data_IF_816707555905
#
_entry.id   IF_816707555905
#
_cell.length_a   1.000
_cell.length_b   1.000
_cell.length_c   1.000
_cell.angle_alpha   90.00
_cell.angle_beta   90.00
_cell.angle_gamma   90.00
#
_symmetry.space_group_name_H-M   'P 1'
#
loop_
_entity.id
_entity.type
_entity.pdbx_description
1 polymer ?
#
# COMPACT_ATOMS: atom_id res chain seq x y z
N UNK A 1 12.06 -4.71 -13.59
CA UNK A 1 11.40 -5.04 -13.46
C UNK A 1 11.82 -5.38 -11.64
N UNK A 2 12.73 -4.96 -10.85
CA UNK A 2 12.48 -4.76 -9.68
C UNK A 2 12.60 -3.16 -9.24
N UNK A 3 12.37 -2.55 -9.66
CA UNK A 3 12.55 -1.11 -9.54
C UNK A 3 11.14 -0.83 -9.20
N UNK A 4 9.63 -1.45 -10.11
CA UNK A 4 7.81 -1.65 -9.58
C UNK A 4 8.25 -2.50 -8.17
N UNK A 5 8.37 -3.75 -8.36
CA UNK A 5 8.57 -4.25 -6.38
C UNK A 5 9.04 -3.63 -5.36
N UNK A 6 9.80 -2.60 -5.59
CA UNK A 6 10.52 -1.84 -4.81
C UNK A 6 9.89 -0.70 -4.19
N UNK A 7 9.33 -0.42 -5.38
CA UNK A 7 7.74 0.99 -5.09
C UNK A 7 6.93 0.15 -4.73
N UNK A 8 6.45 -0.84 -4.90
CA UNK A 8 5.08 -1.62 -4.05
C UNK A 8 5.72 -1.82 -2.64
N UNK A 9 7.17 -2.13 -2.63
CA UNK A 9 7.96 -2.22 -0.83
C UNK A 9 7.52 -1.23 -0.18
N UNK A 10 7.98 0.04 -0.57
CA UNK A 10 7.86 1.36 -0.66
C UNK A 10 6.38 1.85 0.27
N UNK A 11 5.32 1.91 -0.88
CA UNK A 11 4.28 2.22 -0.49
C UNK A 11 3.45 1.12 0.05
N UNK A 12 3.72 0.14 0.37
CA UNK A 12 2.72 -0.73 1.12
C UNK A 12 3.63 -0.62 2.88
N UNK A 13 4.57 -0.04 3.37
CA UNK A 13 5.34 0.65 4.76
C UNK A 13 3.40 1.60 5.10
N UNK A 14 3.32 2.79 4.55
CA UNK A 14 2.40 3.60 4.74
C UNK A 14 1.22 3.15 4.97
N UNK A 15 0.88 2.53 3.94
CA UNK A 15 -0.55 1.51 3.68
C UNK A 15 -0.70 1.03 4.70
N UNK A 16 0.06 -0.05 4.62
CA UNK A 16 -0.14 -0.68 6.08
C UNK A 16 -0.43 -0.54 8.16
N UNK A 17 0.47 0.41 7.81
CA UNK A 17 0.26 1.30 9.39
C UNK A 17 -0.66 2.19 8.84
N UNK A 18 -1.73 2.63 8.22
CA UNK A 18 -2.97 3.67 8.22
C UNK A 18 -3.86 2.74 8.23
N UNK A 19 -4.03 1.84 7.10
CA UNK A 19 -5.26 1.14 6.91
C UNK A 19 -5.46 0.31 8.39
N UNK A 20 -4.33 -0.57 9.12
CA UNK A 20 -4.64 -1.16 9.87
C UNK A 20 -4.86 -0.71 11.19
N UNK A 21 -4.38 1.11 11.86
CA UNK A 21 -5.03 1.87 12.83
C UNK A 21 -6.19 2.01 12.71
N UNK A 22 -6.69 2.31 11.34
CA UNK A 22 -7.98 3.02 11.25
C UNK A 22 -9.08 1.88 11.50
N UNK A 23 -8.92 0.91 11.13
CA UNK A 23 -9.69 -0.94 10.82
C UNK A 23 -9.99 -1.19 12.32
N UNK A 24 -8.33 -1.24 13.31
CA UNK A 24 -8.44 -2.23 14.16
C UNK A 24 -8.45 -1.17 15.46
N UNK A 25 -8.57 0.09 15.84
CA UNK A 25 -9.10 1.08 16.32
C UNK A 25 -9.51 2.67 15.83
N UNK A 26 -10.32 3.04 17.08
CA UNK A 26 -10.45 5.03 16.52
C UNK A 26 -9.29 5.79 16.44
N UNK A 27 -8.30 5.34 15.36
CA UNK A 27 -7.53 5.68 15.78
C UNK A 27 -6.87 6.39 13.95
N UNK A 28 -5.98 7.45 13.77
CA UNK A 28 -5.37 7.69 12.74
C UNK A 28 -3.45 7.91 13.29
N UNK A 29 -2.66 7.17 12.00
CA UNK A 29 -1.74 7.09 12.53
C UNK A 29 -0.91 8.14 11.90
N UNK A 30 0.13 9.21 12.60
CA UNK A 30 0.45 10.24 12.36
C UNK A 30 1.93 9.50 10.97
N UNK A 31 1.97 9.49 9.91
CA UNK A 31 2.77 9.03 8.96
C UNK A 31 4.46 9.91 9.09
N UNK A 32 4.32 10.83 9.25
CA UNK A 32 5.23 12.19 8.99
C UNK A 32 4.93 12.56 7.66
N UNK A 33 6.12 12.67 7.09
CA UNK A 33 6.83 13.17 6.09
C UNK A 33 7.99 12.36 5.52
N UNK A 34 8.37 11.96 4.23
CA UNK A 34 9.34 11.31 3.64
C UNK A 34 10.81 12.10 4.53
N UNK A 35 11.34 13.23 4.68
CA UNK A 35 12.26 14.05 4.81
C UNK A 35 12.21 13.63 6.59
N UNK A 36 10.85 13.21 7.12
CA UNK A 36 10.82 13.21 8.72
C UNK A 36 9.61 12.51 9.28
N UNK A 37 10.34 11.27 8.85
CA UNK A 37 9.29 10.06 9.07
C UNK A 37 8.71 9.69 10.47
N UNK A 38 6.92 9.53 10.29
CA UNK A 38 6.69 9.19 11.56
C UNK A 38 6.82 7.42 11.98
N UNK A 39 6.90 6.86 10.82
CA UNK A 39 7.14 5.38 10.49
C UNK A 39 8.84 4.64 11.11
N UNK A 40 8.66 3.52 11.33
CA UNK A 40 9.52 2.38 11.56
C UNK A 40 9.33 1.22 10.59
N UNK A 41 10.19 1.05 10.12
CA UNK A 41 10.38 -0.68 9.70
C UNK A 41 11.76 -1.54 9.80
N UNK A 42 11.42 -2.41 10.79
CA UNK A 42 12.39 -3.77 10.87
C UNK A 42 12.27 -4.77 10.23
N UNK A 43 13.59 -4.95 9.24
CA UNK A 43 13.89 -5.51 8.05
C UNK A 43 14.04 -7.14 8.78
N UNK A 44 13.58 -8.24 8.49
CA UNK A 44 14.03 -9.38 8.36
C UNK A 44 15.44 -9.20 7.91
N UNK A 45 15.78 -11.03 8.34
CA UNK A 45 17.48 -11.59 7.41
C UNK A 45 17.51 -11.28 6.06
N UNK A 46 15.92 -11.40 5.61
CA UNK A 46 15.51 -11.25 3.95
C UNK A 46 15.54 -10.11 3.19
N UNK A 47 15.58 -8.54 4.22
CA UNK A 47 15.35 -7.49 3.61
C UNK A 47 13.79 -7.18 3.31
N UNK A 48 12.85 -7.85 3.88
CA UNK A 48 11.64 -8.21 3.99
C UNK A 48 11.03 -7.63 5.14
N UNK A 49 9.67 -6.48 5.03
CA UNK A 49 9.39 -5.76 6.60
C UNK A 49 9.08 -6.71 7.50
N UNK A 50 9.68 -7.17 8.93
CA UNK A 50 9.41 -7.64 9.90
C UNK A 50 8.21 -7.28 10.91
N UNK A 51 8.70 -6.10 10.96
CA UNK A 51 7.86 -5.21 12.36
C UNK A 51 7.17 -3.61 11.36
N UNK A 52 6.26 -3.44 11.30
CA UNK A 52 6.21 -1.65 11.04
C UNK A 52 5.71 -1.04 12.53
N UNK A 53 6.37 -0.08 12.57
CA UNK A 53 5.89 0.84 13.67
C UNK A 53 5.42 2.08 13.06
N UNK A 54 4.81 2.76 14.39
CA UNK A 54 4.41 4.36 14.35
C UNK A 54 4.50 5.10 15.51
N UNK A 55 5.25 6.54 15.32
CA UNK A 55 5.60 6.93 16.45
C UNK A 55 3.99 8.08 17.38
N UNK A 56 3.62 8.68 16.84
CA UNK A 56 2.12 8.74 16.82
C UNK A 56 0.67 8.35 16.55
N UNK A 57 -0.14 8.06 16.84
CA UNK A 57 -1.59 8.23 16.78
C UNK A 57 -2.46 9.59 17.32
N UNK A 58 -3.43 9.72 16.77
CA UNK A 58 -4.28 10.63 16.96
C UNK A 58 -6.15 9.71 17.37
N UNK A 59 -6.83 10.45 17.83
CA UNK A 59 -8.14 10.25 17.72
C UNK A 59 -8.48 10.54 16.69
N UNK A 60 -9.60 9.26 15.98
CA UNK A 60 -10.57 9.41 14.80
C UNK A 60 -11.56 9.43 15.36
N UNK A 61 -13.05 9.82 14.10
CA UNK A 61 -14.16 9.40 14.35
C UNK A 61 -14.60 7.85 14.07
N UNK A 62 -15.89 8.08 15.04
CA UNK A 62 -16.35 6.46 15.56
C UNK A 62 -16.46 5.67 14.77
N UNK A 63 -17.52 6.27 13.36
CA UNK A 63 -17.39 5.60 12.15
C UNK A 63 -16.29 5.50 11.71
N UNK A 64 -15.95 3.60 10.80
CA UNK A 64 -15.39 3.47 10.52
C UNK A 64 -14.67 3.49 8.90
N UNK A 65 -15.91 4.14 8.15
CA UNK A 65 -15.71 4.39 6.76
C UNK A 65 -15.17 6.31 6.65
N UNK A 66 -15.53 7.26 7.49
CA UNK A 66 -14.89 8.29 7.66
C UNK A 66 -13.65 8.21 8.07
N UNK A 67 -13.33 7.13 9.31
CA UNK A 67 -11.81 6.67 9.46
C UNK A 67 -10.98 6.41 8.32
N UNK A 68 -11.89 5.92 7.78
CA UNK A 68 -10.75 4.89 6.32
C UNK A 68 -10.58 5.74 5.34
N UNK A 69 -11.50 7.04 5.19
CA UNK A 69 -11.62 8.44 4.21
C UNK A 69 -10.16 9.18 4.81
N UNK A 70 -10.43 9.22 5.96
CA UNK A 70 -9.21 9.86 6.43
C UNK A 70 -7.99 9.16 6.68
N UNK A 71 -7.58 8.15 6.69
CA UNK A 71 -6.65 7.51 6.54
C UNK A 71 -6.04 7.45 5.48
N UNK A 72 -6.93 7.37 4.53
CA UNK A 72 -6.69 7.13 2.56
C UNK A 72 -6.13 8.25 2.44
N UNK A 73 -6.65 9.77 3.03
CA UNK A 73 -5.77 10.97 2.82
C UNK A 73 -4.71 11.23 3.15
N UNK A 74 -4.33 11.20 4.11
CA UNK A 74 -2.86 10.99 4.96
C UNK A 74 -2.08 10.11 4.11
N UNK A 75 -2.56 8.53 3.60
CA UNK A 75 -1.59 7.64 3.05
C UNK A 75 -1.52 8.34 1.41
N UNK A 76 -1.92 8.94 0.99
CA UNK A 76 -2.21 9.23 -0.11
C UNK A 76 -1.29 10.74 -0.25
N UNK A 77 -1.27 11.47 0.66
CA UNK A 77 -0.05 12.82 1.04
C UNK A 77 1.25 11.67 0.79
N UNK A 78 1.61 11.39 1.69
CA UNK A 78 3.13 10.53 1.53
C UNK A 78 3.60 9.36 0.14
N UNK A 79 2.36 8.68 0.06
CA UNK A 79 2.02 8.12 -0.93
C UNK A 79 2.89 8.03 -2.58
N UNK A 80 1.88 9.32 -2.61
CA UNK A 80 2.09 10.40 -3.82
C UNK A 80 3.35 10.93 -3.69
N UNK A 81 4.19 11.34 -2.70
CA UNK A 81 5.18 11.97 -2.60
C UNK A 81 6.35 11.01 -3.02
N UNK A 82 6.21 9.69 -2.25
CA UNK A 82 6.94 8.42 -3.08
C UNK A 82 7.21 8.18 -3.98
N UNK A 83 5.70 8.15 -4.35
CA UNK A 83 5.67 7.67 -6.11
C UNK A 83 6.25 8.44 -6.83
N UNK A 84 6.52 9.75 -6.69
CA UNK A 84 6.94 10.52 -7.54
C UNK A 84 8.84 11.22 -6.99
N UNK A 85 9.36 10.82 -6.29
CA UNK A 85 10.51 11.11 -5.93
C UNK A 85 11.01 9.62 -5.88
N UNK A 86 10.23 8.42 -6.07
CA UNK A 86 11.17 7.29 -6.09
C UNK A 86 12.09 6.97 -7.76
N UNK A 87 13.25 7.38 -8.15
CA UNK A 87 13.89 7.05 -8.80
C UNK A 87 14.33 5.33 -8.82
N UNK A 88 14.11 4.56 -9.77
CA UNK A 88 14.15 3.20 -9.86
C UNK A 88 15.39 3.14 -10.76
N UNK A 89 15.76 3.88 -11.22
CA UNK A 89 16.72 4.05 -12.41
C UNK A 89 16.45 2.86 -13.84
N UNK A 90 15.02 2.92 -13.76
CA UNK A 90 14.37 2.45 -15.07
C UNK A 90 12.82 3.23 -15.30
N UNK A 91 12.53 3.60 -16.24
CA UNK A 91 11.63 4.10 -16.57
C UNK A 91 10.05 3.33 -15.80
N UNK A 92 9.22 3.97 -14.67
CA UNK A 92 8.22 3.31 -14.33
C UNK A 92 6.81 4.23 -15.00
N UNK A 93 5.62 4.05 -15.96
CA UNK A 93 5.33 4.74 -16.20
C UNK A 93 4.22 5.43 -15.10
N UNK A 94 3.80 6.52 -15.63
CA UNK A 94 2.68 7.59 -14.75
C UNK A 94 1.62 6.94 -14.02
N UNK A 95 0.77 5.95 -15.18
CA UNK A 95 -0.40 4.87 -14.24
C UNK A 95 0.65 4.15 -13.68
N UNK A 96 1.79 3.42 -13.81
CA UNK A 96 1.84 2.30 -12.46
C UNK A 96 2.41 3.06 -11.32
N UNK A 97 2.63 3.86 -11.05
CA UNK A 97 3.08 4.88 -9.86
C UNK A 97 2.11 5.36 -9.23
N UNK A 98 1.25 5.93 -10.09
CA UNK A 98 -0.50 6.38 -9.51
C UNK A 98 -1.25 5.23 -9.23
N UNK A 99 -1.42 4.49 -9.67
CA UNK A 99 -2.13 3.44 -9.67
C UNK A 99 -1.56 2.02 -8.91
N UNK A 100 -0.65 2.28 -8.37
CA UNK A 100 0.33 1.30 -7.14
C UNK A 100 -0.01 2.02 -5.60
N UNK A 101 0.11 3.16 -6.21
CA UNK A 101 -0.64 3.98 -4.94
C UNK A 101 -2.14 3.63 -4.58
N UNK A 102 -2.99 3.53 -5.09
CA UNK A 102 -4.40 3.15 -5.22
C UNK A 102 -4.74 1.72 -4.51
N UNK A 103 -3.48 0.86 -5.55
CA UNK A 103 -3.65 -0.48 -5.41
C UNK A 103 -3.60 -0.85 -3.67
N UNK A 104 -2.02 -0.19 -3.14
CA UNK A 104 -1.70 -0.55 -2.08
C UNK A 104 -2.72 -0.49 -0.81
N UNK A 105 -2.92 0.39 -1.32
CA UNK A 105 -4.40 0.90 0.17
C UNK A 105 -5.54 0.20 -0.11
N UNK A 106 -5.85 -0.08 -1.08
CA UNK A 106 -7.15 -1.17 -1.16
C UNK A 106 -6.38 -2.73 -0.68
N UNK A 107 -5.44 -3.21 -1.27
CA UNK A 107 -5.06 -4.24 -0.38
C UNK A 107 -4.57 -4.48 0.98
N UNK A 108 -4.32 -3.36 1.28
CA UNK A 108 -3.77 -3.25 3.07
C UNK A 108 -5.09 -2.78 3.97
N UNK A 109 -6.38 -2.51 3.00
CA UNK A 109 -7.51 -2.51 4.00
C UNK A 109 -8.25 -3.67 4.05
N UNK A 110 -8.22 -4.49 2.91
CA UNK A 110 -8.48 -5.42 2.69
C UNK A 110 -7.86 -6.80 3.54
N UNK A 111 -6.42 -6.62 4.14
CA UNK A 111 -5.89 -7.28 4.84
C UNK A 111 -6.12 -6.61 6.10
N UNK A 112 -6.44 -5.54 6.29
CA UNK A 112 -6.44 -4.91 8.01
C UNK A 112 -7.98 -5.79 8.11
N UNK A 113 -9.06 -5.38 7.66
CA UNK A 113 -10.37 -6.16 7.92
C UNK A 113 -10.37 -7.53 7.82
N UNK A 114 -9.60 -8.49 7.00
CA UNK A 114 -9.12 -9.94 7.03
C UNK A 114 -8.48 -10.39 8.70
N UNK A 115 -7.82 -9.59 8.93
CA UNK A 115 -7.11 -9.81 10.19
C UNK A 115 -8.31 -9.62 11.72
N UNK A 116 -9.09 -8.77 10.92
CA UNK A 116 -10.56 -8.85 11.95
C UNK A 116 -11.37 -9.98 11.79
N UNK A 117 -11.50 -10.66 11.07
CA UNK A 117 -12.23 -11.70 10.76
C UNK A 117 -13.67 -11.82 10.03
N UNK A 118 -13.55 -10.58 9.87
CA UNK A 118 -14.65 -9.90 8.64
C UNK A 118 -14.84 -10.41 7.07
N UNK A 119 -13.61 -11.73 7.10
CA UNK A 119 -13.02 -11.84 5.42
C UNK A 119 -12.26 -10.96 4.93
N UNK A 120 -12.05 -12.06 4.00
CA UNK A 120 -10.83 -11.32 2.85
C UNK A 120 -11.40 -10.92 1.71
N UNK A 121 -12.36 -11.12 1.44
CA UNK A 121 -13.49 -10.34 0.13
C UNK A 121 -12.91 -10.96 -0.69
N UNK A 122 -13.31 -10.54 -2.40
CA UNK A 122 -12.46 -10.68 -3.46
C UNK A 122 -11.74 -9.99 -3.44
N UNK A 123 -10.60 -10.13 -4.56
CA UNK A 123 -9.68 -9.56 -4.99
C UNK A 123 -9.63 -8.41 -5.14
N UNK A 124 -8.35 -7.53 -4.81
CA UNK A 124 -8.45 -6.09 -5.22
C UNK A 124 -8.19 -5.91 -7.14
N UNK A 125 -9.17 -5.41 -7.34
CA UNK A 125 -9.16 -5.32 -9.13
C UNK A 125 -7.76 -4.14 -9.12
N UNK A 126 -6.77 -4.41 -9.56
CA UNK A 126 -5.49 -3.77 -9.97
C UNK A 126 -5.79 -2.65 -11.07
N UNK A 127 -4.62 -1.59 -10.73
CA UNK A 127 -4.37 -0.31 -11.82
C UNK A 127 -3.29 -0.44 -12.06
N UNK A 128 -2.59 -0.89 -11.41
CA UNK A 128 -1.08 -0.88 -11.55
C UNK A 128 -0.56 -2.46 -12.51
N UNK A 129 0.05 -2.70 -13.19
CA UNK A 129 0.89 -4.05 -13.76
C UNK A 129 1.90 -3.63 -13.39
N UNK A 130 2.19 -4.93 -12.11
CA UNK A 130 3.44 -5.12 -12.12
C UNK A 130 4.57 -5.69 -12.93
N UNK A 131 4.01 -6.01 -14.04
CA UNK A 131 5.13 -6.68 -15.30
C UNK A 131 5.66 -8.71 -14.80
N UNK A 132 5.15 -8.58 -13.68
CA UNK A 132 5.66 -9.82 -13.02
C UNK A 132 5.60 -11.33 -13.91
N UNK A 133 4.57 -11.23 -14.57
CA UNK A 133 4.01 -12.48 -15.24
C UNK A 133 4.81 -12.63 -16.67
N UNK A 134 5.77 -11.52 -16.81
CA UNK A 134 7.03 -11.77 -18.21
C UNK A 134 8.21 -12.89 -17.76
N UNK A 135 7.84 -13.61 -16.33
CA UNK A 135 8.99 -14.43 -16.63
C UNK A 135 8.24 -16.08 -16.59
N UNK A 136 9.13 -17.02 -17.12
CA UNK A 136 8.38 -18.35 -17.57
C UNK A 136 8.10 -18.67 -16.42
N UNK A 137 6.74 -19.75 -16.70
CA UNK A 137 6.43 -20.00 -15.03
C UNK A 137 5.35 -19.15 -14.17
N UNK A 138 5.83 -17.71 -14.59
CA UNK A 138 4.88 -17.34 -13.73
C UNK A 138 3.49 -16.80 -14.13
N UNK A 139 2.30 -16.92 -13.59
CA UNK A 139 1.36 -16.64 -13.69
C UNK A 139 1.03 -14.76 -13.20
N UNK A 140 -0.43 -14.62 -13.89
CA UNK A 140 -0.89 -13.03 -13.29
C UNK A 140 -1.17 -13.02 -11.58
N UNK A 141 -0.71 -11.48 -11.61
CA UNK A 141 -1.20 -11.28 -9.78
C UNK A 141 -2.33 -11.51 -9.86
N UNK A 142 -3.55 -11.76 -9.02
CA UNK A 142 -4.67 -11.94 -8.31
C UNK A 142 -5.22 -10.20 -8.80
N UNK A 143 -6.08 -9.85 -9.66
CA UNK A 143 -5.99 -8.60 -9.88
C UNK A 143 -5.83 -7.70 -11.11
N UNK A 144 -5.12 -8.65 -11.70
CA UNK A 144 -4.15 -7.90 -12.76
C UNK A 144 -4.86 -7.48 -13.92
N UNK A 145 -4.25 -5.84 -14.12
CA UNK A 145 -5.35 -4.81 -15.33
C UNK A 145 -4.96 -5.25 -16.86
N UNK A 146 -4.24 -6.55 -16.95
CA UNK A 146 -4.08 -6.84 -18.12
C UNK A 146 -4.93 -8.02 -18.10
N UNK A 147 -5.87 -8.67 -17.19
CA UNK A 147 -6.84 -9.83 -18.00
C UNK A 147 -8.26 -9.35 -17.89
N UNK A 148 -8.47 -7.55 -17.27
CA UNK A 148 -9.79 -7.38 -17.71
C UNK A 148 -9.42 -6.35 -18.96
N UNK A 149 -8.34 -6.29 -20.36
CA UNK A 149 -8.12 -5.66 -21.05
C UNK A 149 -8.50 -6.68 -22.13
N UNK A 150 -8.65 -7.95 -21.65
CA UNK A 150 -8.96 -9.09 -22.73
C UNK A 150 -9.93 -9.68 -23.41
N UNK A 151 -11.19 -8.45 -22.67
CA UNK A 151 -12.55 -8.75 -22.81
C UNK A 151 -13.15 -7.56 -23.62
#
# INVERSE_FOLDING_TARGET
>A
MASAFVLQHLLSIPAQVSAFAAVTGPWLADLGTIDDSGLSCDLAPGLYPQRLGFLRVTSAAPDLEERLVAARTAYRIVGLEIADRYDGGVKVSSQQRLGMVDDLWALAVREARGSLGQGVGPAVERQSCCFIYALPGCHECAGCPRLSSQD
#
